data_IF_617092955161
#
_entry.id   IF_617092955161
#
_cell.length_a   1.000
_cell.length_b   1.000
_cell.length_c   1.000
_cell.angle_alpha   90.00
_cell.angle_beta   90.00
_cell.angle_gamma   90.00
#
_symmetry.space_group_name_H-M   'P 1'
#
loop_
_entity.id
_entity.type
_entity.pdbx_description
1 polymer ?
#
# COMPACT_ATOMS: atom_id res chain seq x y z
N UNK A 1 -10.07 -1.58 -14.42
CA UNK A 1 -9.90 -1.45 -15.41
C UNK A 1 -10.76 -0.85 -16.51
N UNK A 2 -10.60 -0.42 -17.64
CA UNK A 2 -11.10 0.12 -18.31
C UNK A 2 -12.38 -0.72 -18.97
N UNK A 3 -13.45 0.44 -18.83
CA UNK A 3 -14.78 -0.14 -19.02
C UNK A 3 -14.68 -1.20 -20.51
N UNK A 4 -13.93 -0.56 -21.83
CA UNK A 4 -13.57 -1.28 -22.87
C UNK A 4 -12.80 -2.12 -22.53
N UNK A 5 -12.21 -2.64 -21.49
CA UNK A 5 -11.57 -3.77 -21.72
C UNK A 5 -12.45 -5.04 -20.42
N UNK A 6 -13.22 -4.64 -20.33
CA UNK A 6 -14.32 -5.36 -19.34
C UNK A 6 -15.07 -6.41 -20.12
N UNK A 7 -14.99 -6.03 -21.28
CA UNK A 7 -15.97 -7.19 -22.05
C UNK A 7 -15.20 -8.62 -22.27
N UNK A 8 -13.83 -8.35 -22.01
CA UNK A 8 -12.83 -9.46 -21.81
C UNK A 8 -12.94 -10.51 -20.56
N UNK A 9 -13.64 -10.00 -19.46
CA UNK A 9 -13.98 -11.05 -18.40
C UNK A 9 -14.93 -11.77 -18.43
N UNK A 10 -15.10 -13.41 -18.20
CA UNK A 10 -16.27 -14.16 -17.79
C UNK A 10 -17.42 -13.74 -16.95
N UNK A 11 -18.72 -14.34 -17.09
CA UNK A 11 -19.40 -13.86 -15.99
C UNK A 11 -18.73 -13.87 -14.54
N UNK A 12 -19.16 -12.46 -13.92
CA UNK A 12 -18.45 -12.90 -12.40
C UNK A 12 -19.78 -12.93 -11.43
N UNK A 13 -19.66 -13.57 -9.85
CA UNK A 13 -20.42 -13.28 -9.46
C UNK A 13 -20.79 -12.07 -8.38
N UNK A 14 -22.13 -12.04 -8.22
CA UNK A 14 -22.92 -10.92 -7.80
C UNK A 14 -21.63 -9.95 -6.01
N UNK A 15 -21.24 -11.03 -5.93
CA UNK A 15 -20.19 -10.18 -4.75
C UNK A 15 -19.10 -9.27 -5.63
N UNK A 16 -18.81 -9.37 -7.18
CA UNK A 16 -17.35 -8.47 -7.74
C UNK A 16 -17.97 -7.54 -7.75
N UNK A 17 -17.54 -6.10 -7.67
CA UNK A 17 -17.55 -5.33 -8.62
C UNK A 17 -16.41 -4.74 -8.83
N UNK A 18 -16.69 -4.09 -10.72
CA UNK A 18 -15.40 -3.77 -11.47
C UNK A 18 -15.70 -1.83 -11.46
N UNK A 19 -14.92 -2.02 -11.17
CA UNK A 19 -15.01 0.05 -11.43
C UNK A 19 -13.30 0.25 -12.87
N UNK A 20 -13.66 1.10 -13.44
CA UNK A 20 -12.49 1.89 -13.95
C UNK A 20 -11.74 2.40 -13.10
N UNK A 21 -12.48 3.40 -12.22
CA UNK A 21 -11.69 4.11 -11.33
C UNK A 21 -12.43 3.73 -10.05
N UNK A 22 -12.13 3.96 -8.98
CA UNK A 22 -12.19 4.20 -7.35
C UNK A 22 -11.66 5.54 -6.84
N UNK A 23 -11.74 6.05 -5.71
CA UNK A 23 -10.90 7.17 -4.79
C UNK A 23 -10.46 6.30 -4.14
N UNK A 24 -9.24 5.55 -4.20
CA UNK A 24 -8.58 4.40 -3.29
C UNK A 24 -8.46 4.71 -2.09
N UNK A 25 -8.11 5.96 -1.64
CA UNK A 25 -8.23 6.47 -0.12
C UNK A 25 -9.62 6.12 0.39
N UNK A 26 -10.69 6.77 0.28
CA UNK A 26 -12.28 6.39 0.68
C UNK A 26 -12.52 5.17 0.52
N UNK A 27 -11.96 4.17 -0.17
CA UNK A 27 -12.26 2.86 0.15
C UNK A 27 -11.06 2.06 1.06
N UNK A 28 -10.48 2.61 0.78
CA UNK A 28 -9.65 2.03 2.20
C UNK A 28 -9.67 2.72 3.54
N UNK A 29 -10.23 3.82 3.66
CA UNK A 29 -10.50 4.19 5.03
C UNK A 29 -12.29 3.21 5.53
N UNK A 30 -12.78 2.75 4.90
CA UNK A 30 -14.28 2.25 5.36
C UNK A 30 -13.67 0.89 6.13
N UNK A 31 -14.40 0.94 6.89
CA UNK A 31 -14.32 -0.45 7.56
C UNK A 31 -14.49 -1.56 7.55
N UNK A 32 -15.31 -1.77 6.42
CA UNK A 32 -15.57 -3.04 5.55
C UNK A 32 -14.40 -3.91 4.77
N UNK A 33 -13.13 -2.80 4.42
CA UNK A 33 -12.26 -3.55 3.66
C UNK A 33 -11.57 -4.01 4.76
N UNK A 34 -11.07 -5.31 4.79
CA UNK A 34 -10.12 -5.73 6.01
C UNK A 34 -8.85 -5.87 5.04
N UNK A 35 -8.49 -5.91 3.81
CA UNK A 35 -7.05 -6.53 3.21
C UNK A 35 -7.15 -5.91 1.81
N UNK A 36 -5.70 -5.23 0.88
CA UNK A 36 -5.66 -4.42 -0.24
C UNK A 36 -4.92 -5.24 -1.01
N UNK A 37 -5.21 -6.10 -2.19
CA UNK A 37 -4.66 -6.95 -2.96
C UNK A 37 -4.00 -5.66 -3.99
N UNK A 38 -2.62 -5.66 -3.90
CA UNK A 38 -2.05 -4.45 -4.69
C UNK A 38 -0.50 -4.73 -5.43
N UNK A 39 -0.15 -3.67 -6.51
CA UNK A 39 1.49 -4.14 -7.36
C UNK A 39 2.01 -3.72 -6.77
N UNK A 40 2.04 -3.16 -5.09
CA UNK A 40 2.91 -2.28 -4.69
C UNK A 40 3.83 -1.25 -4.93
N UNK A 41 3.19 -0.32 -5.38
CA UNK A 41 3.82 1.14 -5.84
C UNK A 41 3.69 1.32 -4.56
N UNK A 42 4.55 2.53 -3.83
CA UNK A 42 4.76 3.06 -2.56
C UNK A 42 3.53 3.83 -2.22
N UNK A 43 2.92 4.51 -2.90
CA UNK A 43 1.60 5.02 -2.31
C UNK A 43 0.61 4.71 -1.91
N UNK A 44 0.64 3.44 -2.78
CA UNK A 44 -0.95 2.54 -2.44
C UNK A 44 -0.22 1.61 -1.19
N UNK A 45 0.92 1.47 -0.87
CA UNK A 45 1.10 1.00 0.06
C UNK A 45 0.57 1.66 1.63
N UNK A 46 1.29 2.95 0.96
CA UNK A 46 1.00 4.01 1.80
C UNK A 46 -0.11 4.52 2.58
N UNK A 47 -0.76 4.47 1.68
CA UNK A 47 -2.88 4.93 1.44
C UNK A 47 -2.91 3.28 2.34
N UNK A 48 -2.52 2.23 2.32
CA UNK A 48 -3.17 0.86 2.87
C UNK A 48 -2.84 1.16 4.46
N UNK A 49 -1.17 1.11 4.34
CA UNK A 49 -0.96 1.04 6.04
C UNK A 49 -1.22 2.36 7.26
N UNK A 50 -1.64 3.49 6.45
CA UNK A 50 -2.41 4.45 7.11
C UNK A 50 -3.83 4.40 7.49
N UNK A 51 -4.33 3.47 6.86
CA UNK A 51 -5.34 2.84 7.08
C UNK A 51 -5.58 1.33 7.54
N UNK A 52 -4.01 1.18 8.13
CA UNK A 52 -4.36 -0.28 8.92
C UNK A 52 -4.80 -1.57 7.83
N UNK A 53 -4.28 -1.40 6.68
CA UNK A 53 -4.76 -2.21 6.48
C UNK A 53 -4.09 -3.56 5.48
N UNK A 54 -3.92 -4.87 5.79
CA UNK A 54 -2.81 -5.60 5.44
C UNK A 54 -2.56 -5.74 3.56
N UNK A 55 -1.43 -6.19 3.33
CA UNK A 55 -1.67 -6.13 2.10
C UNK A 55 -1.24 -7.39 1.09
N UNK A 56 -2.16 -8.31 0.21
CA UNK A 56 -1.50 -8.66 -0.59
C UNK A 56 -0.73 -8.41 -1.55
N UNK A 57 0.75 -8.74 -1.86
CA UNK A 57 1.87 -8.40 -2.42
C UNK A 57 1.70 -8.85 -3.55
N UNK A 58 1.36 -8.39 -5.22
CA UNK A 58 1.45 -9.23 -6.61
C UNK A 58 2.92 -7.93 -6.92
N UNK A 59 3.96 -7.48 -7.17
CA UNK A 59 4.47 -6.65 -7.47
C UNK A 59 4.74 -7.34 -8.91
N UNK A 60 4.98 -5.97 -10.25
CA UNK A 60 5.05 -6.19 -12.00
C UNK A 60 6.31 -6.10 -12.05
N UNK A 61 7.14 -4.80 -12.27
CA UNK A 61 8.22 -4.24 -11.98
C UNK A 61 8.56 -2.92 -11.56
N UNK A 62 10.05 -3.21 -11.39
CA UNK A 62 10.22 -1.56 -11.20
C UNK A 62 10.74 -1.98 -9.54
N UNK A 63 10.37 -0.47 -9.08
CA UNK A 63 10.73 -0.31 -7.27
C UNK A 63 9.71 -1.03 -6.55
N UNK A 64 8.68 -1.95 -7.06
CA UNK A 64 7.28 -2.49 -6.72
C UNK A 64 7.52 -3.63 -5.90
N UNK A 65 9.15 -4.11 -6.39
CA UNK A 65 9.44 -5.23 -5.91
C UNK A 65 10.40 -4.61 -4.54
N UNK A 66 11.11 -3.72 -4.61
CA UNK A 66 11.49 -3.53 -3.49
C UNK A 66 10.61 -2.86 -2.31
N UNK A 67 9.08 -1.97 -2.73
CA UNK A 67 8.59 -2.16 -1.65
C UNK A 67 7.90 -3.16 -1.05
N UNK A 68 7.52 -4.17 -2.19
CA UNK A 68 6.80 -5.23 -1.86
C UNK A 68 7.61 -5.75 -0.99
N UNK A 69 9.22 -6.50 -0.86
CA UNK A 69 10.10 -6.84 0.17
C UNK A 69 10.21 -5.71 1.66
N UNK A 70 9.81 -4.48 1.55
CA UNK A 70 9.77 -3.69 2.72
C UNK A 70 8.53 -3.85 3.50
N UNK A 71 7.19 -4.42 2.60
CA UNK A 71 6.17 -5.07 2.83
C UNK A 71 6.15 -6.57 4.27
N UNK A 72 6.85 -6.52 3.28
CA UNK A 72 7.29 -8.29 3.62
C UNK A 72 7.70 -8.46 4.95
N UNK A 73 9.17 -7.50 4.97
CA UNK A 73 9.99 -7.25 6.56
C UNK A 73 9.17 -6.67 7.72
N UNK A 74 8.52 -5.53 7.52
CA UNK A 74 7.41 -5.14 8.16
C UNK A 74 6.44 -6.27 8.91
N UNK A 75 6.07 -7.26 8.46
CA UNK A 75 4.91 -8.14 8.73
C UNK A 75 3.89 -7.70 8.42
N UNK A 76 3.88 -6.64 7.28
CA UNK A 76 2.05 -6.49 7.08
C UNK A 76 1.76 -6.73 5.62
N UNK A 77 2.17 -7.58 5.01
CA UNK A 77 2.24 -8.40 3.61
C UNK A 77 2.60 -9.71 3.49
N UNK A 78 2.06 -10.30 2.63
CA UNK A 78 2.63 -11.47 1.68
C UNK A 78 2.37 -11.50 0.42
N UNK A 79 3.36 -12.12 -0.37
CA UNK A 79 3.58 -11.67 -1.99
C UNK A 79 3.41 -13.00 -2.52
N UNK A 80 2.61 -13.05 -3.79
CA UNK A 80 2.31 -13.58 -4.76
C UNK A 80 3.03 -13.76 -5.66
N UNK A 81 4.10 -14.98 -6.61
CA UNK A 81 5.17 -15.11 -6.98
C UNK A 81 4.19 -14.60 -8.70
N UNK A 82 4.01 -13.28 -9.32
CA UNK A 82 3.69 -12.71 -10.41
C UNK A 82 3.50 -14.03 -12.00
N UNK A 83 4.76 -14.64 -11.87
CA UNK A 83 4.69 -15.97 -12.96
C UNK A 83 4.37 -17.42 -12.23
N UNK A 84 4.17 -17.45 -11.20
CA UNK A 84 3.27 -18.83 -10.89
C UNK A 84 2.85 -18.38 -9.63
N UNK A 85 1.28 -18.22 -9.25
CA UNK A 85 0.42 -18.96 -8.26
C UNK A 85 -1.30 -19.35 -9.30
N UNK A 86 -1.51 -19.66 -8.13
CA UNK A 86 -3.48 -20.06 -8.49
C UNK A 86 -4.35 -19.78 -7.36
N UNK A 87 -5.14 -20.25 -8.20
CA UNK A 87 -6.82 -19.56 -6.98
C UNK A 87 -6.65 -19.90 -5.48
N UNK A 88 -6.00 -21.16 -5.09
CA UNK A 88 -5.34 -22.00 -4.23
C UNK A 88 -4.90 -20.70 -3.21
N UNK A 89 -3.66 -20.47 -3.93
CA UNK A 89 -2.57 -19.88 -3.21
C UNK A 89 -3.39 -18.42 -2.72
N UNK A 90 -3.84 -17.96 -3.77
CA UNK A 90 -4.34 -16.64 -3.47
C UNK A 90 -5.46 -17.01 -2.54
N UNK A 91 -6.47 -17.28 -2.36
CA UNK A 91 -7.39 -18.05 -1.31
C UNK A 91 -6.43 -18.21 -0.04
N UNK A 92 -5.64 -18.75 0.75
CA UNK A 92 -4.59 -18.82 1.36
C UNK A 92 -4.11 -18.11 1.78
N UNK A 93 -3.12 -17.34 1.26
CA UNK A 93 -2.73 -16.29 1.47
C UNK A 93 -3.45 -14.81 2.13
N UNK A 94 -4.77 -14.66 1.66
CA UNK A 94 -5.92 -13.83 1.70
C UNK A 94 -6.63 -14.52 2.96
N UNK A 95 -6.79 -15.58 3.57
CA UNK A 95 -7.42 -16.24 4.71
C UNK A 95 -6.75 -15.89 5.62
N UNK A 96 -5.01 -15.99 5.78
CA UNK A 96 -4.06 -15.58 6.50
C UNK A 96 -4.01 -14.23 6.94
N UNK A 97 -4.06 -13.55 5.48
CA UNK A 97 -3.78 -12.09 6.46
C UNK A 97 -5.19 -11.29 7.01
N UNK A 98 -6.06 -12.22 6.99
CA UNK A 98 -7.58 -11.85 7.24
C UNK A 98 -7.41 -12.45 8.92
N UNK A 99 -7.71 -13.79 9.12
CA UNK A 99 -7.51 -14.56 10.21
C UNK A 99 -6.33 -14.36 11.43
N UNK A 100 -5.24 -14.33 10.99
CA UNK A 100 -3.92 -14.12 11.23
C UNK A 100 -3.47 -12.32 11.98
N UNK A 101 -4.31 -12.05 13.37
CA UNK A 101 -3.81 -10.90 13.46
C UNK A 101 -2.40 -9.99 13.38
N UNK A 102 -1.54 -10.69 13.62
CA UNK A 102 -0.47 -10.37 13.50
C UNK A 102 0.04 -8.96 12.27
N UNK A 103 -0.69 -9.33 11.12
CA UNK A 103 -0.67 -8.43 9.54
C UNK A 103 -0.79 -7.10 10.53
N UNK A 104 -2.54 -7.51 10.61
CA UNK A 104 -3.30 -6.07 10.96
C UNK A 104 -3.07 -5.46 12.17
N UNK A 105 -2.64 -6.07 13.56
CA UNK A 105 -1.72 -5.63 14.67
C UNK A 105 -0.34 -5.05 14.30
N UNK A 106 0.50 -5.37 12.88
CA UNK A 106 1.68 -4.64 12.05
C UNK A 106 1.09 -3.33 11.44
N UNK A 107 0.51 -3.75 10.87
CA UNK A 107 -0.28 -2.44 9.94
C UNK A 107 -0.85 -1.22 10.91
N UNK A 108 -1.18 -1.65 12.11
CA UNK A 108 -1.64 -0.74 13.17
C UNK A 108 -0.67 -0.11 13.56
N UNK A 109 0.59 -0.85 14.10
CA UNK A 109 1.65 -0.07 14.29
C UNK A 109 2.04 0.60 13.34
N UNK A 110 2.24 0.90 12.41
CA UNK A 110 3.00 1.43 10.93
C UNK A 110 1.54 2.48 10.77
N UNK A 111 0.48 2.09 10.76
CA UNK A 111 -0.51 3.57 10.83
C UNK A 111 -0.18 4.73 12.27
N UNK A 112 0.43 4.35 13.09
CA UNK A 112 0.04 5.22 14.52
C UNK A 112 1.67 5.83 13.79
N UNK A 113 2.84 4.93 13.33
CA UNK A 113 3.80 5.61 13.18
C UNK A 113 3.73 7.06 11.85
N UNK A 114 2.92 6.45 10.95
CA UNK A 114 2.68 7.60 9.99
C UNK A 114 1.59 9.13 9.94
N UNK A 115 0.65 8.46 11.08
CA UNK A 115 -0.22 9.50 11.16
C UNK A 115 0.62 10.39 12.37
N UNK A 116 1.87 10.48 13.12
CA UNK A 116 2.60 10.58 13.72
C UNK A 116 3.77 11.84 13.44
N UNK A 117 3.97 11.44 11.66
CA UNK A 117 5.42 12.03 10.89
C UNK A 117 4.47 14.04 10.47
N UNK A 118 3.63 14.40 11.27
CA UNK A 118 3.21 15.57 10.96
C UNK A 118 2.55 16.26 9.62
N UNK A 119 2.46 15.32 9.19
CA UNK A 119 2.17 15.39 7.53
C UNK A 119 2.21 16.94 7.15
N UNK A 120 1.33 17.73 5.87
CA UNK A 120 1.64 18.55 5.41
C UNK A 120 2.00 19.76 6.12
N UNK A 121 1.69 19.76 7.66
CA UNK A 121 1.95 20.98 8.61
C UNK A 121 3.72 21.05 8.47
N UNK A 122 4.03 19.44 9.00
CA UNK A 122 5.52 19.57 9.24
C UNK A 122 6.26 19.70 7.66
N UNK A 123 6.09 19.53 6.32
CA UNK A 123 6.24 19.48 5.42
C UNK A 123 6.46 21.04 4.81
N UNK A 124 5.17 21.72 5.60
CA UNK A 124 5.36 23.26 5.14
C UNK A 124 6.74 24.43 6.50
N UNK A 125 6.46 23.47 6.75
CA UNK A 125 7.70 24.02 8.21
C UNK A 125 8.76 23.57 7.52
N UNK A 126 9.61 22.52 7.46
CA UNK A 126 10.35 21.91 6.56
C UNK A 126 10.94 22.90 5.25
N UNK A 127 9.66 23.36 4.60
CA UNK A 127 9.69 24.42 3.40
C UNK A 127 10.62 25.61 3.38
N UNK A 128 9.23 26.25 4.98
CA UNK A 128 9.73 27.34 5.24
C UNK A 128 11.19 27.96 5.85
N UNK A 129 11.06 26.69 6.45
CA UNK A 129 12.74 27.06 7.44
C UNK A 129 13.62 26.90 6.44
N UNK A 130 14.02 26.67 5.33
CA UNK A 130 15.00 26.53 4.39
C UNK A 130 14.75 27.45 3.21
N UNK A 131 13.77 28.60 3.59
CA UNK A 131 14.11 29.78 2.97
C UNK A 131 14.29 30.55 3.68
N UNK A 132 14.06 30.99 5.05
CA UNK A 132 15.32 31.86 6.15
C UNK A 132 16.42 30.95 6.45
N UNK A 133 16.57 30.05 6.68
CA UNK A 133 18.30 29.49 7.08
C UNK A 133 19.24 29.19 6.06
N UNK A 134 18.72 28.91 4.36
CA UNK A 134 19.11 28.43 3.46
C UNK A 134 19.35 26.89 3.58
N UNK A 135 20.26 26.30 2.76
CA UNK A 135 20.86 25.24 2.41
C UNK A 135 21.80 24.58 2.94
N UNK A 136 23.08 25.93 3.46
CA UNK A 136 24.46 25.54 3.47
C UNK A 136 24.70 24.49 4.00
N UNK A 137 23.86 23.89 5.18
CA UNK A 137 24.58 22.69 6.35
C UNK A 137 24.00 21.75 5.32
N UNK A 138 23.32 21.37 4.76
CA UNK A 138 23.35 19.92 3.88
C UNK A 138 23.92 19.97 2.97
N UNK A 139 24.60 20.61 1.84
CA UNK A 139 25.32 20.49 1.70
C UNK A 139 27.02 19.50 2.25
N UNK A 140 27.17 19.07 2.03
CA UNK A 140 29.09 18.15 2.58
C UNK A 140 29.66 19.21 1.74
N UNK A 141 30.77 19.67 3.21
CA UNK A 141 31.77 20.59 2.66
C UNK A 141 32.43 19.60 1.54
N UNK A 142 32.66 19.34 0.61
CA UNK A 142 33.90 18.73 -0.04
C UNK A 142 35.03 19.29 0.49
N UNK A 143 35.65 18.62 0.76
CA UNK A 143 36.94 18.48 1.60
C UNK A 143 37.74 17.66 0.53
#
# INVERSE_FOLDING_TARGET
MPKNQQRSLPALPACFRIEDFVPQRTVLSHPAVSAFVSHCGMNSINEALYWEKPILALPFFGDQHYFAARALDLGVALKLNKNHFDSTEVRHKINDLLVNSSYVDAARRMSMVLKSTGGLDKAADIVETRLTEGISYLIPNAG
#
